data_IF_746983125261
#
_entry.id   IF_746983125261
#
_cell.length_a   1.000
_cell.length_b   1.000
_cell.length_c   1.000
_cell.angle_alpha   90.00
_cell.angle_beta   90.00
_cell.angle_gamma   90.00
#
_symmetry.space_group_name_H-M   'P 1'
#
loop_
_entity.id
_entity.type
_entity.pdbx_description
1 polymer ?
#
# COMPACT_ATOMS: atom_id res chain seq x y z
N UNK A 1 -3.44 -16.80 0.12
CA UNK A 1 -2.85 -15.71 0.32
C UNK A 1 -1.63 -15.43 1.12
N UNK A 2 -1.17 -16.66 1.71
CA UNK A 2 -0.88 -16.98 2.71
C UNK A 2 0.40 -18.35 2.83
N UNK A 3 0.35 -18.68 2.16
CA UNK A 3 0.90 -19.75 1.80
C UNK A 3 2.75 -19.46 1.80
N UNK A 4 3.52 -20.00 2.57
CA UNK A 4 5.02 -19.77 2.59
C UNK A 4 5.87 -19.39 1.18
N UNK A 5 4.94 -20.34 0.19
CA UNK A 5 5.23 -19.88 -1.09
C UNK A 5 5.30 -18.79 -1.81
N UNK A 6 3.66 -18.09 -1.24
CA UNK A 6 3.40 -16.24 -1.87
C UNK A 6 4.40 -15.19 -0.84
N UNK A 7 4.45 -15.47 0.27
CA UNK A 7 5.76 -14.65 0.71
C UNK A 7 7.13 -14.93 0.08
N UNK A 8 7.68 -16.17 -0.12
CA UNK A 8 8.97 -16.66 -0.76
C UNK A 8 8.50 -15.69 -2.05
N UNK A 9 7.92 -15.90 -3.01
CA UNK A 9 7.13 -15.45 -3.99
C UNK A 9 7.54 -13.54 -3.75
N UNK A 10 7.08 -12.92 -3.21
CA UNK A 10 7.12 -11.48 -2.94
C UNK A 10 8.68 -11.03 -2.92
N UNK A 11 9.34 -11.59 -1.94
CA UNK A 11 10.95 -11.73 -1.42
C UNK A 11 11.06 -11.30 -2.99
N UNK A 12 11.25 -12.80 -3.62
CA UNK A 12 12.02 -13.36 -4.87
C UNK A 12 11.61 -12.21 -6.02
N UNK A 13 10.46 -11.92 -5.97
CA UNK A 13 9.91 -10.68 -6.95
C UNK A 13 10.37 -9.58 -6.70
N UNK A 14 10.39 -8.97 -5.43
CA UNK A 14 11.16 -7.41 -4.79
C UNK A 14 12.57 -7.63 -4.91
N UNK A 15 13.16 -8.86 -4.64
CA UNK A 15 15.16 -8.64 -4.79
C UNK A 15 15.48 -8.58 -6.02
N UNK A 16 14.49 -9.63 -7.15
CA UNK A 16 14.54 -9.67 -8.66
C UNK A 16 14.67 -8.56 -9.20
N UNK A 17 13.60 -7.54 -8.75
CA UNK A 17 13.41 -6.23 -9.48
C UNK A 17 14.17 -5.32 -8.93
N UNK A 18 14.69 -4.71 -7.84
CA UNK A 18 15.78 -4.31 -7.22
C UNK A 18 17.42 -4.53 -8.37
N UNK A 19 17.64 -6.03 -7.86
CA UNK A 19 19.03 -6.22 -8.49
C UNK A 19 18.86 -5.84 -10.02
N UNK A 20 17.96 -6.23 -10.74
CA UNK A 20 17.82 -6.33 -12.19
C UNK A 20 17.55 -5.34 -12.94
N UNK A 21 16.33 -4.35 -12.15
CA UNK A 21 16.31 -3.46 -12.60
C UNK A 21 16.41 -1.24 -11.98
N UNK A 22 16.15 -1.79 -10.16
CA UNK A 22 16.59 -0.59 -9.67
C UNK A 22 18.35 0.18 -9.86
N UNK A 23 19.19 -0.83 -8.68
CA UNK A 23 20.32 -0.57 -9.16
C UNK A 23 20.99 -0.44 -10.19
N UNK A 24 20.80 -0.97 -11.27
CA UNK A 24 21.44 -0.49 -12.44
C UNK A 24 20.85 0.77 -13.14
N UNK A 25 19.73 1.02 -12.51
CA UNK A 25 19.17 2.54 -13.08
C UNK A 25 19.40 3.89 -12.49
N UNK A 26 19.80 3.20 -10.83
CA UNK A 26 20.24 4.46 -9.74
C UNK A 26 21.89 4.59 -10.22
N UNK A 27 22.44 3.22 -10.74
CA UNK A 27 24.55 3.41 -11.07
C UNK A 27 24.16 3.99 -12.55
N UNK A 28 23.42 3.81 -13.68
CA UNK A 28 22.82 4.88 -14.69
C UNK A 28 23.23 6.32 -14.82
N UNK A 29 22.26 7.04 -13.34
CA UNK A 29 22.47 8.09 -13.47
C UNK A 29 23.29 8.98 -12.28
N UNK A 30 23.95 7.64 -11.12
CA UNK A 30 25.06 8.08 -10.45
C UNK A 30 25.85 8.67 -11.42
N UNK A 31 26.74 7.69 -12.60
CA UNK A 31 27.85 8.22 -13.60
C UNK A 31 27.46 9.96 -14.22
N UNK A 32 25.81 9.78 -14.57
CA UNK A 32 25.57 10.98 -15.30
C UNK A 32 25.39 12.05 -14.40
N UNK A 33 26.36 13.01 -13.39
CA UNK A 33 25.97 13.79 -12.45
C UNK A 33 24.99 15.10 -13.06
N UNK A 34 24.77 15.36 -14.04
CA UNK A 34 24.63 16.11 -14.80
C UNK A 34 22.61 16.15 -14.72
N UNK A 35 22.51 14.46 -14.54
CA UNK A 35 20.92 14.22 -14.60
C UNK A 35 20.51 14.50 -13.17
N UNK A 36 19.48 14.93 -13.11
CA UNK A 36 18.74 14.93 -11.82
C UNK A 36 17.20 13.70 -12.20
N UNK A 37 17.20 12.80 -11.25
CA UNK A 37 16.20 11.41 -11.53
C UNK A 37 14.91 11.78 -10.51
N UNK A 38 13.95 11.71 -10.62
CA UNK A 38 12.82 12.32 -9.81
C UNK A 38 12.60 10.38 -9.16
N UNK A 39 12.66 10.69 -7.34
CA UNK A 39 12.78 8.68 -6.67
C UNK A 39 11.11 8.77 -7.02
N UNK A 40 10.40 9.77 -6.90
CA UNK A 40 8.79 9.16 -7.12
C UNK A 40 8.28 8.36 -8.12
N UNK A 41 8.60 9.06 -9.37
CA UNK A 41 8.43 8.11 -10.18
C UNK A 41 9.09 7.07 -10.28
N UNK A 42 10.31 6.73 -10.25
CA UNK A 42 11.06 6.06 -9.47
C UNK A 42 10.69 4.75 -9.14
N UNK A 43 9.66 4.91 -7.78
CA UNK A 43 9.21 3.88 -6.74
C UNK A 43 7.74 3.94 -7.14
N UNK A 44 6.96 4.84 -8.05
CA UNK A 44 5.82 4.36 -8.89
C UNK A 44 6.22 3.31 -9.53
N UNK A 45 7.48 3.47 -10.62
CA UNK A 45 7.45 2.43 -11.67
C UNK A 45 8.09 1.01 -10.91
N UNK A 46 8.87 0.69 -9.87
CA UNK A 46 8.92 -0.27 -9.11
C UNK A 46 7.75 -0.76 -8.54
N UNK A 47 7.13 -0.05 -7.88
CA UNK A 47 5.98 -0.77 -7.17
C UNK A 47 5.14 -1.12 -8.30
N UNK A 48 4.74 -0.96 -9.52
CA UNK A 48 3.68 -1.20 -10.61
C UNK A 48 4.18 -2.56 -10.90
N UNK A 49 5.67 -2.00 -11.42
CA UNK A 49 6.46 -3.65 -11.90
C UNK A 49 6.19 -4.83 -10.85
N UNK A 50 6.36 -4.71 -9.52
CA UNK A 50 6.74 -5.49 -8.68
C UNK A 50 4.82 -6.24 -8.59
N UNK A 51 4.17 -5.18 -8.08
CA UNK A 51 2.50 -5.43 -8.46
C UNK A 51 2.10 -6.15 -9.57
N UNK A 52 2.51 -5.96 -10.80
CA UNK A 52 2.18 -6.71 -11.80
C UNK A 52 2.72 -8.32 -11.89
N UNK A 53 4.11 -8.38 -11.62
CA UNK A 53 4.53 -9.63 -11.23
C UNK A 53 3.94 -10.52 -9.86
N UNK A 54 3.47 -9.81 -8.78
CA UNK A 54 2.76 -10.71 -7.74
C UNK A 54 1.20 -10.78 -8.59
N UNK A 55 0.79 -10.25 -9.27
CA UNK A 55 -0.62 -10.27 -9.70
C UNK A 55 -0.90 -10.78 -10.77
N UNK A 56 0.08 -10.75 -11.70
CA UNK A 56 -0.08 -11.38 -13.25
C UNK A 56 1.11 -12.59 -13.49
N UNK A 57 2.23 -12.49 -12.75
CA UNK A 57 3.55 -13.84 -12.84
C UNK A 57 3.97 -12.69 -14.08
N UNK A 58 3.68 -11.28 -14.67
CA UNK A 58 4.42 -10.88 -15.29
C UNK A 58 4.98 -9.43 -15.12
N UNK A 59 6.14 -9.14 -15.42
CA UNK A 59 6.79 -7.90 -15.45
C UNK A 59 6.63 -6.98 -16.40
N UNK A 60 6.33 -6.14 -16.31
CA UNK A 60 5.99 -5.30 -17.67
C UNK A 60 7.26 -3.97 -17.98
N UNK A 61 8.11 -3.95 -17.04
CA UNK A 61 9.49 -3.37 -16.80
C UNK A 61 9.57 -1.77 -17.68
N UNK A 62 8.78 -1.54 -16.59
CA UNK A 62 8.26 -0.20 -16.84
C UNK A 62 9.26 0.99 -16.32
N UNK A 63 9.97 0.23 -14.67
CA UNK A 63 11.22 0.91 -14.53
C UNK A 63 12.46 0.16 -15.43
N UNK A 64 13.02 0.72 -16.45
CA UNK A 64 13.78 0.84 -17.55
C UNK A 64 14.32 1.82 -17.82
N UNK A 65 16.12 1.95 -18.36
CA UNK A 65 16.30 2.98 -18.61
C UNK A 65 15.94 3.77 -19.89
N UNK A 66 15.84 4.77 -19.91
CA UNK A 66 14.79 5.52 -20.93
C UNK A 66 12.85 5.73 -20.43
N UNK A 67 12.48 5.52 -19.09
CA UNK A 67 11.49 5.94 -18.68
C UNK A 67 10.28 5.93 -19.86
N UNK A 68 9.84 4.74 -20.40
CA UNK A 68 8.55 4.25 -21.08
C UNK A 68 7.17 4.67 -20.85
N UNK A 69 6.56 6.27 -21.05
CA UNK A 69 4.93 5.99 -21.10
C UNK A 69 4.30 4.84 -20.85
N UNK A 70 3.96 4.64 -19.79
CA UNK A 70 2.99 3.36 -19.31
C UNK A 70 1.72 3.78 -19.65
N UNK A 71 0.43 3.10 -20.80
CA UNK A 71 -0.68 3.42 -20.96
C UNK A 71 -1.89 3.71 -19.42
N UNK A 72 -1.44 2.11 -19.07
CA UNK A 72 -1.84 1.91 -17.76
C UNK A 72 -1.53 2.93 -16.70
N UNK A 73 -0.47 3.78 -16.22
CA UNK A 73 -0.21 3.93 -15.39
C UNK A 73 -0.48 5.62 -15.23
N UNK A 74 -0.69 5.84 -16.69
CA UNK A 74 -1.20 7.01 -16.52
C UNK A 74 -2.85 7.02 -16.69
N UNK A 75 -3.79 6.05 -17.42
CA UNK A 75 -4.87 5.85 -17.01
C UNK A 75 -5.14 5.74 -15.43
N UNK A 76 -4.36 4.82 -14.75
CA UNK A 76 -4.80 5.07 -13.22
C UNK A 76 -5.17 6.27 -12.57
N UNK A 77 -3.56 7.07 -13.13
CA UNK A 77 -3.56 8.54 -12.60
C UNK A 77 -4.45 9.21 -13.00
N UNK A 78 -5.12 9.40 -13.65
CA UNK A 78 -6.50 9.80 -14.53
C UNK A 78 -8.06 9.55 -13.45
N UNK A 79 -7.85 7.99 -13.33
CA UNK A 79 -8.63 7.30 -12.72
C UNK A 79 -8.98 8.02 -11.45
N UNK A 80 -8.15 7.98 -10.60
CA UNK A 80 -8.24 8.29 -9.20
C UNK A 80 -7.88 9.82 -9.17
N UNK A 81 -7.10 10.72 -10.08
CA UNK A 81 -7.79 12.21 -9.82
C UNK A 81 -9.28 12.42 -10.21
N UNK A 82 -9.68 11.88 -10.99
CA UNK A 82 -11.60 11.84 -11.14
C UNK A 82 -12.35 11.24 -9.83
N UNK A 83 -11.67 10.09 -9.64
CA UNK A 83 -12.54 9.31 -8.13
C UNK A 83 -12.25 10.54 -6.87
N UNK A 84 -11.03 11.31 -6.73
CA UNK A 84 -11.08 12.17 -5.92
C UNK A 84 -11.72 13.53 -6.20
N UNK A 85 -12.19 14.04 -7.04
CA UNK A 85 -12.97 15.09 -7.80
C UNK A 85 -14.35 14.83 -7.45
N UNK A 86 -14.53 13.31 -7.74
CA UNK A 86 -16.24 12.65 -7.74
C UNK A 86 -16.27 13.22 -6.20
N UNK A 87 -15.68 12.74 -5.38
CA UNK A 87 -16.21 13.42 -3.79
C UNK A 87 -16.19 14.36 -3.21
N UNK A 88 -16.28 15.67 -4.13
CA UNK A 88 -16.53 17.02 -3.73
C UNK A 88 -17.39 17.64 -5.11
N UNK A 89 -18.07 16.90 -5.62
CA UNK A 89 -18.88 17.42 -6.91
C UNK A 89 -20.21 16.90 -6.26
N UNK A 90 -21.16 17.72 -6.61
CA UNK A 90 -22.70 18.03 -6.52
C UNK A 90 -22.92 16.56 -7.43
N UNK A 91 -24.12 15.47 -6.83
CA UNK A 91 -24.30 14.43 -7.54
C UNK A 91 -25.42 15.11 -8.67
N UNK A 92 -25.77 15.74 -8.72
CA UNK A 92 -26.38 16.51 -10.35
C UNK A 92 -25.42 16.91 -11.17
N UNK A 93 -24.36 17.64 -10.90
CA UNK A 93 -23.25 18.19 -11.98
C UNK A 93 -22.89 16.93 -12.26
N UNK A 94 -22.15 15.52 -11.61
CA UNK A 94 -21.52 14.52 -11.78
C UNK A 94 -22.59 13.65 -12.86
N UNK A 95 -24.19 13.55 -12.94
CA UNK A 95 -25.15 12.98 -13.74
C UNK A 95 -25.28 13.60 -14.84
N UNK A 96 -24.88 15.51 -15.02
CA UNK A 96 -25.05 15.99 -16.34
C UNK A 96 -23.73 15.90 -17.15
N UNK A 97 -22.55 15.70 -16.37
CA UNK A 97 -21.21 15.36 -17.10
C UNK A 97 -21.63 13.78 -17.75
N UNK A 98 -22.02 12.86 -17.12
CA UNK A 98 -21.90 11.66 -17.40
C UNK A 98 -23.09 11.75 -18.65
N UNK A 99 -24.19 12.26 -18.79
CA UNK A 99 -24.68 12.33 -19.75
C UNK A 99 -24.56 12.77 -21.15
N UNK A 100 -23.93 13.96 -20.86
CA UNK A 100 -22.99 14.59 -21.90
C UNK A 100 -21.78 13.94 -22.43
N UNK A 101 -21.32 13.12 -21.60
CA UNK A 101 -19.93 12.31 -22.04
C UNK A 101 -18.94 13.97 -22.17
N UNK A 102 -18.39 14.58 -20.98
CA UNK A 102 -17.71 15.69 -21.05
C UNK A 102 -17.00 15.36 -19.83
N UNK A 103 -16.14 16.31 -20.30
CA UNK A 103 -14.98 16.56 -18.27
C UNK A 103 -14.24 15.66 -17.79
N UNK A 104 -14.51 15.62 -16.59
CA UNK A 104 -14.24 14.32 -15.48
C UNK A 104 -14.65 13.22 -16.04
N UNK A 105 -15.81 13.13 -16.34
CA UNK A 105 -16.76 12.05 -16.68
C UNK A 105 -15.53 11.00 -18.03
N UNK A 106 -16.04 12.11 -19.09
CA UNK A 106 -15.23 11.25 -20.12
C UNK A 106 -14.10 10.65 -19.47
N UNK A 107 -12.79 11.70 -19.09
CA UNK A 107 -11.87 10.89 -18.56
C UNK A 107 -11.18 10.13 -17.84
N UNK A 108 -12.53 9.77 -16.78
CA UNK A 108 -12.37 8.63 -16.38
C UNK A 108 -13.04 7.04 -17.24
N UNK A 109 -14.27 7.25 -18.23
CA UNK A 109 -14.75 6.53 -18.84
C UNK A 109 -13.50 5.92 -19.59
N UNK A 110 -12.95 6.83 -20.27
CA UNK A 110 -11.29 6.69 -21.21
C UNK A 110 -10.48 5.46 -20.79
N UNK A 111 -10.28 6.19 -19.23
CA UNK A 111 -9.38 5.46 -18.37
C UNK A 111 -8.94 4.34 -17.84
N UNK A 112 -10.92 3.95 -17.61
CA UNK A 112 -11.64 2.55 -17.49
C UNK A 112 -11.04 1.81 -18.50
N UNK A 113 -11.43 1.98 -19.70
CA UNK A 113 -11.02 1.24 -21.14
C UNK A 113 -9.61 0.86 -20.81
N UNK A 114 -8.82 1.86 -20.72
CA UNK A 114 -7.27 1.70 -20.83
C UNK A 114 -7.01 0.32 -20.20
N UNK A 115 -7.53 0.41 -18.56
CA UNK A 115 -7.62 -0.57 -17.05
C UNK A 115 -8.29 -1.84 -18.01
N UNK A 116 -9.37 -1.73 -18.56
CA UNK A 116 -10.26 -2.47 -18.46
C UNK A 116 -9.50 -3.74 -19.84
N UNK A 117 -9.07 -3.00 -21.06
CA UNK A 117 -7.89 -3.79 -21.89
C UNK A 117 -6.38 -4.56 -21.17
N UNK A 118 -6.32 -3.49 -20.64
CA UNK A 118 -4.74 -4.61 -19.79
C UNK A 118 -5.25 -5.44 -19.21
N UNK A 119 -6.62 -5.26 -17.96
CA UNK A 119 -6.62 -6.70 -17.03
C UNK A 119 -6.81 -7.62 -17.91
N UNK A 120 -7.99 -7.33 -18.81
CA UNK A 120 -8.60 -8.26 -19.47
C UNK A 120 -7.40 -9.21 -20.18
N UNK A 121 -6.23 -8.23 -21.09
CA UNK A 121 -5.17 -8.90 -21.65
C UNK A 121 -3.88 -10.04 -20.79
N UNK A 122 -3.50 -9.38 -19.59
CA UNK A 122 -2.83 -10.12 -18.94
C UNK A 122 -4.03 -11.58 -18.00
N UNK A 123 -5.19 -11.31 -17.85
CA UNK A 123 -5.72 -12.40 -16.85
C UNK A 123 -6.44 -13.67 -17.99
N UNK A 124 -6.17 -13.16 -19.24
CA UNK A 124 -6.26 -14.53 -20.74
C UNK A 124 -4.91 -15.03 -21.01
N UNK A 125 -3.88 -13.95 -20.96
CA UNK A 125 -2.55 -14.73 -21.02
C UNK A 125 -2.19 -15.61 -19.85
N UNK A 126 -2.66 -15.25 -18.80
CA UNK A 126 -2.52 -16.15 -17.75
C UNK A 126 -3.40 -17.00 -17.63
N UNK A 127 -4.63 -17.37 -18.01
CA UNK A 127 -5.33 -18.54 -18.09
C UNK A 127 -4.97 -19.61 -19.58
N UNK A 128 -4.40 -19.03 -20.51
CA UNK A 128 -3.69 -19.73 -21.93
C UNK A 128 -2.58 -19.96 -21.16
N UNK A 129 -1.90 -19.80 -20.34
CA UNK A 129 -0.50 -20.51 -20.05
C UNK A 129 -1.01 -21.59 -18.95
N UNK A 130 0.37 -22.52 -18.65
CA UNK A 130 -0.22 -23.78 -18.60
C UNK A 130 0.01 -23.27 -16.82
N UNK A 131 -1.31 -23.83 -16.29
CA UNK A 131 -1.43 -24.23 -14.89
C UNK A 131 -0.37 -24.88 -14.08
N UNK A 132 0.74 -24.77 -13.53
CA UNK A 132 1.67 -24.94 -13.37
C UNK A 132 2.69 -23.88 -12.69
N UNK A 133 3.58 -24.43 -11.23
CA UNK A 133 4.31 -23.62 -11.02
C UNK A 133 4.07 -22.55 -10.25
N UNK A 134 3.67 -21.74 -11.01
CA UNK A 134 3.74 -19.81 -10.43
C UNK A 134 3.05 -19.87 -9.10
N UNK A 135 3.45 -18.77 -8.56
CA UNK A 135 3.04 -18.23 -7.19
C UNK A 135 2.37 -16.93 -7.39
N UNK A 136 2.00 -16.79 -8.22
CA UNK A 136 0.83 -15.45 -8.64
C UNK A 136 -0.63 -15.32 -8.36
N UNK A 137 -0.89 -14.40 -7.94
CA UNK A 137 -2.17 -14.67 -7.35
C UNK A 137 -3.81 -14.28 -8.45
N UNK A 138 -3.60 -14.12 -9.58
CA UNK A 138 -4.71 -14.73 -10.35
C UNK A 138 -4.15 -16.02 -10.47
N UNK A 139 -3.55 -16.75 -10.50
CA UNK A 139 -3.30 -18.49 -10.86
C UNK A 139 -3.99 -19.40 -9.50
N UNK A 140 -3.83 -18.59 -7.99
CA UNK A 140 -4.30 -18.73 -6.67
C UNK A 140 -5.64 -18.77 -7.46
N UNK A 141 -6.68 -17.71 -7.67
CA UNK A 141 -8.16 -17.72 -7.49
C UNK A 141 -8.32 -18.71 -8.92
N UNK A 142 -7.87 -19.03 -9.71
CA UNK A 142 -8.29 -19.71 -11.00
C UNK A 142 -8.34 -20.95 -10.20
N UNK A 143 -7.74 -21.13 -9.43
CA UNK A 143 -7.25 -23.18 -8.80
C UNK A 143 -8.29 -22.81 -7.84
N UNK A 144 -9.22 -21.65 -7.01
CA UNK A 144 -9.96 -21.72 -6.19
C UNK A 144 -11.10 -21.77 -6.88
N UNK A 145 -11.31 -21.31 -8.21
CA UNK A 145 -12.36 -21.07 -9.00
C UNK A 145 -14.05 -21.61 -8.05
N UNK A 146 -13.98 -23.06 -8.08
CA UNK A 146 -15.10 -23.39 -7.13
C UNK A 146 -15.58 -22.62 -5.58
N UNK A 147 -14.71 -22.62 -4.59
CA UNK A 147 -15.29 -21.88 -3.50
C UNK A 147 -15.14 -20.05 -4.08
N UNK A 148 -14.82 -19.84 -4.95
CA UNK A 148 -15.33 -18.31 -5.19
C UNK A 148 -17.10 -18.44 -6.01
N UNK A 149 -17.69 -19.41 -6.67
CA UNK A 149 -18.81 -19.92 -7.20
C UNK A 149 -19.60 -20.29 -5.78
N UNK A 150 -19.33 -20.63 -4.49
CA UNK A 150 -20.06 -21.64 -3.61
C UNK A 150 -20.37 -19.85 -2.86
N UNK A 151 -19.67 -19.30 -2.45
CA UNK A 151 -19.04 -17.72 -2.44
C UNK A 151 -20.45 -16.79 -2.74
N UNK A 152 -21.04 -17.33 -3.70
CA UNK A 152 -21.87 -16.14 -4.48
C UNK A 152 -21.20 -15.59 -5.37
N UNK A 153 -20.22 -15.47 -5.83
CA UNK A 153 -19.91 -15.11 -7.18
C UNK A 153 -19.93 -15.28 -8.51
N UNK A 154 -20.98 -15.49 -9.50
CA UNK A 154 -21.44 -16.06 -10.06
C UNK A 154 -20.23 -15.75 -11.52
N UNK A 155 -20.25 -14.90 -11.52
CA UNK A 155 -18.95 -14.00 -12.56
C UNK A 155 -17.26 -13.94 -12.20
N UNK A 156 -16.65 -14.98 -12.38
CA UNK A 156 -15.52 -15.10 -11.68
C UNK A 156 -14.40 -13.90 -12.75
N UNK A 157 -15.02 -13.57 -14.03
CA UNK A 157 -14.33 -12.31 -14.76
C UNK A 157 -14.21 -11.01 -14.11
N UNK A 158 -15.38 -10.84 -13.87
CA UNK A 158 -15.84 -9.18 -12.79
C UNK A 158 -15.13 -9.52 -11.47
N UNK A 159 -15.17 -10.80 -10.98
CA UNK A 159 -14.40 -10.71 -9.55
C UNK A 159 -12.62 -11.10 -9.18
N UNK A 160 -12.32 -11.39 -10.70
CA UNK A 160 -10.99 -11.30 -11.18
C UNK A 160 -10.43 -9.80 -11.34
N UNK A 161 -11.29 -9.40 -12.43
CA UNK A 161 -10.85 -7.40 -12.86
C UNK A 161 -11.21 -6.62 -11.91
N UNK A 162 -12.27 -7.19 -11.24
CA UNK A 162 -11.94 -5.80 -9.86
C UNK A 162 -11.10 -6.00 -8.57
N UNK A 163 -10.87 -7.12 -8.53
CA UNK A 163 -9.94 -7.89 -7.77
C UNK A 163 -8.53 -7.29 -8.11
N UNK A 164 -8.26 -7.81 -8.85
CA UNK A 164 -6.80 -6.87 -9.99
C UNK A 164 -6.68 -5.86 -9.44
N UNK A 165 -7.69 -5.06 -10.30
CA UNK A 165 -7.69 -3.24 -10.20
C UNK A 165 -7.48 -2.92 -8.94
N UNK A 166 -8.04 -3.51 -7.82
CA UNK A 166 -8.19 -3.04 -6.29
C UNK A 166 -6.74 -3.22 -5.74
N UNK A 167 -5.72 -4.46 -6.47
CA UNK A 167 -4.84 -4.73 -6.08
C UNK A 167 -3.10 -4.15 -6.75
N UNK A 168 -4.00 -3.17 -7.77
CA UNK A 168 -2.84 -2.77 -8.63
C UNK A 168 -3.11 -1.23 -8.44
N UNK A 169 -4.30 -0.68 -8.06
CA UNK A 169 -3.92 0.44 -6.91
C UNK A 169 -3.50 0.58 -5.55
N UNK A 170 -3.87 -0.76 -4.53
CA UNK A 170 -3.48 -0.70 -3.80
C UNK A 170 -1.75 -1.01 -3.36
N UNK A 171 -1.20 -1.67 -4.13
CA UNK A 171 0.09 -2.24 -4.44
C UNK A 171 1.19 -0.98 -4.82
N UNK A 172 0.67 -0.30 -6.11
CA UNK A 172 1.60 0.72 -6.65
C UNK A 172 1.79 2.11 -5.50
N UNK A 173 0.74 2.99 -5.42
CA UNK A 173 0.53 4.02 -4.93
C UNK A 173 0.82 4.42 -3.64
N UNK A 174 0.87 3.28 -2.85
CA UNK A 174 0.79 3.57 -1.57
C UNK A 174 2.39 2.94 -0.81
N UNK A 175 3.22 2.33 -1.79
CA UNK A 175 4.23 1.81 -1.43
C UNK A 175 5.07 3.02 -2.24
N UNK A 176 4.72 3.25 -3.38
CA UNK A 176 5.76 4.43 -4.00
C UNK A 176 5.49 5.82 -3.17
N UNK A 177 4.82 5.90 -2.56
CA UNK A 177 5.00 6.88 -1.39
C UNK A 177 5.43 6.53 -0.18
N UNK A 178 5.46 5.69 0.17
CA UNK A 178 6.17 5.01 1.77
C UNK A 178 7.35 4.88 1.24
N UNK A 179 8.05 4.68 0.16
CA UNK A 179 9.75 5.08 -0.17
C UNK A 179 9.67 6.11 -0.22
N UNK A 180 9.40 7.17 -1.20
CA UNK A 180 9.55 8.25 -1.31
C UNK A 180 9.60 9.05 -0.24
N UNK A 181 8.50 9.17 0.86
CA UNK A 181 8.93 9.75 2.12
C UNK A 181 9.67 8.71 3.24
N UNK A 182 10.32 7.72 3.04
CA UNK A 182 11.55 7.32 3.75
C UNK A 182 12.76 7.63 3.20
N UNK A 183 12.83 7.96 2.12
CA UNK A 183 14.30 8.42 1.39
C UNK A 183 14.27 9.87 1.60
N UNK A 184 13.41 10.68 1.41
CA UNK A 184 13.21 11.88 1.77
C UNK A 184 13.81 12.24 3.16
N UNK A 185 13.16 11.52 4.35
CA UNK A 185 13.43 11.56 5.47
C UNK A 185 14.74 11.45 5.83
N UNK A 186 15.60 10.30 5.02
CA UNK A 186 16.98 9.49 5.21
C UNK A 186 17.91 10.50 4.83
N UNK A 187 17.85 11.35 3.57
CA UNK A 187 18.40 12.03 3.32
C UNK A 187 18.62 13.37 3.87
N UNK A 188 17.26 14.18 4.81
CA UNK A 188 17.37 15.04 5.59
C UNK A 188 17.99 14.73 7.38
N UNK A 189 18.25 13.28 7.43
CA UNK A 189 19.07 12.99 8.56
C UNK A 189 20.26 11.78 8.59
N UNK A 190 21.48 12.60 8.54
CA UNK A 190 22.40 11.57 8.11
C UNK A 190 23.20 11.19 9.19
N UNK A 191 22.43 11.44 10.78
CA UNK A 191 23.11 10.29 11.90
C UNK A 191 22.14 8.80 11.49
N UNK A 192 20.41 9.23 11.02
CA UNK A 192 19.72 8.13 10.68
C UNK A 192 20.58 7.18 9.97
N UNK A 193 20.87 7.49 8.42
CA UNK A 193 21.91 7.14 7.44
C UNK A 193 22.43 6.32 7.74
N UNK A 194 23.80 6.82 9.19
CA UNK A 194 24.71 5.97 9.02
C UNK A 194 24.50 5.26 10.35
N UNK A 195 23.57 5.25 11.16
CA UNK A 195 23.19 4.34 11.46
C UNK A 195 22.86 2.84 10.77
N UNK A 196 21.82 2.83 9.96
CA UNK A 196 20.97 2.29 9.08
C UNK A 196 22.98 1.51 8.29
N UNK A 197 23.32 2.18 7.60
CA UNK A 197 24.21 1.76 7.23
C UNK A 197 25.47 0.77 7.95
N UNK A 198 25.54 1.19 8.81
CA UNK A 198 26.52 0.11 10.30
C UNK A 198 25.70 -0.72 10.83
N UNK A 199 24.47 -0.75 11.00
CA UNK A 199 23.76 -1.66 11.04
C UNK A 199 23.54 -3.42 9.74
N UNK A 200 23.45 -2.51 8.52
CA UNK A 200 23.54 -3.43 7.66
C UNK A 200 24.61 -4.14 7.34
N UNK A 201 26.14 -3.19 7.40
CA UNK A 201 27.37 -3.47 7.08
C UNK A 201 27.80 -4.84 8.59
N UNK A 202 27.12 -4.68 9.94
CA UNK A 202 27.27 -5.56 10.62
C UNK A 202 26.54 -7.33 10.52
N UNK A 203 25.04 -7.01 10.24
CA UNK A 203 24.22 -7.69 10.06
C UNK A 203 23.83 -8.82 8.93
N UNK A 204 24.27 -7.85 7.48
CA UNK A 204 24.64 -8.54 5.97
C UNK A 204 22.87 -8.19 5.89
N UNK A 205 22.46 -8.30 4.86
CA UNK A 205 21.54 -8.20 3.61
C UNK A 205 20.58 -9.41 3.87
N UNK A 206 21.27 -10.53 3.99
CA UNK A 206 20.37 -12.12 4.30
C UNK A 206 18.84 -12.34 4.91
N UNK A 207 19.29 -11.53 6.27
CA UNK A 207 18.44 -11.55 7.21
C UNK A 207 17.47 -10.44 7.80
N UNK A 208 16.66 -9.74 6.59
CA UNK A 208 16.00 -8.46 7.11
C UNK A 208 15.00 -8.81 8.22
N UNK A 209 14.89 -9.65 8.70
CA UNK A 209 14.22 -9.50 10.19
C UNK A 209 15.42 -9.52 11.46
N UNK A 210 16.52 -9.16 10.92
CA UNK A 210 18.00 -8.81 12.07
C UNK A 210 18.29 -6.87 11.74
N UNK A 211 17.41 -6.60 10.87
CA UNK A 211 17.78 -4.92 10.52
C UNK A 211 16.87 -4.18 11.30
N UNK A 212 16.80 -4.29 12.77
CA UNK A 212 15.69 -3.45 13.55
C UNK A 212 15.67 -2.00 13.80
N UNK A 213 16.65 -1.67 13.77
CA UNK A 213 17.13 0.41 13.43
C UNK A 213 16.39 0.60 12.08
N UNK A 214 16.51 -0.22 10.90
CA UNK A 214 15.95 0.10 9.64
C UNK A 214 14.49 -0.13 9.86
N UNK A 215 14.07 -1.26 10.25
CA UNK A 215 12.48 -1.68 10.41
C UNK A 215 11.74 -0.22 11.12
N UNK A 216 12.75 0.31 12.57
CA UNK A 216 12.10 1.36 13.42
C UNK A 216 12.25 2.63 12.40
N UNK A 217 12.85 2.95 11.38
CA UNK A 217 13.24 3.85 10.77
C UNK A 217 11.83 3.84 9.69
N UNK A 218 11.81 2.65 9.52
CA UNK A 218 10.60 3.00 8.06
C UNK A 218 9.16 2.65 9.11
N UNK A 219 8.56 2.24 9.94
CA UNK A 219 7.79 2.73 11.05
C UNK A 219 7.83 4.08 11.39
N UNK A 220 8.90 4.86 11.72
CA UNK A 220 8.77 6.20 12.11
C UNK A 220 8.29 6.53 11.02
N UNK A 221 8.91 6.19 9.44
CA UNK A 221 8.48 7.54 8.46
C UNK A 221 6.65 7.16 8.10
N UNK A 222 6.18 5.76 8.33
CA UNK A 222 4.94 6.11 7.60
C UNK A 222 4.00 6.35 9.15
N UNK A 223 4.35 6.70 10.54
CA UNK A 223 4.28 7.44 11.47
C UNK A 223 3.67 9.06 10.75
N UNK A 224 4.97 9.77 10.31
CA UNK A 224 4.86 10.93 9.96
C UNK A 224 4.04 10.91 8.95
N UNK A 225 4.37 10.20 7.85
CA UNK A 225 4.04 9.90 6.60
C UNK A 225 2.87 9.16 5.93
N UNK A 226 2.31 8.33 5.99
CA UNK A 226 0.97 7.50 6.19
C UNK A 226 0.37 7.77 4.59
N UNK A 227 1.07 6.70 3.81
CA UNK A 227 0.71 7.12 2.44
C UNK A 227 -0.98 7.13 2.05
N UNK A 228 -1.72 6.21 2.87
CA UNK A 228 -3.51 7.28 3.65
C UNK A 228 -3.37 7.56 5.11
N UNK A 229 -3.60 9.30 4.71
CA UNK A 229 -3.39 9.91 5.76
C UNK A 229 -4.81 10.56 6.42
N UNK A 230 -5.65 9.74 5.86
CA UNK A 230 -7.35 9.63 6.45
C UNK A 230 -7.82 8.46 6.25
N UNK A 231 -8.60 8.07 7.00
CA UNK A 231 -9.57 6.92 6.71
C UNK A 231 -11.15 6.79 7.04
N UNK A 232 -12.25 6.65 6.64
CA UNK A 232 -13.45 6.88 7.41
C UNK A 232 -14.46 5.52 8.14
N UNK A 233 -15.03 5.89 8.44
CA UNK A 233 -15.93 4.08 8.38
C UNK A 233 -17.83 4.91 8.54
N UNK A 234 -18.58 4.02 7.85
CA UNK A 234 -20.08 4.27 7.96
C UNK A 234 -20.13 4.10 9.35
N UNK A 235 -21.05 4.46 10.20
CA UNK A 235 -22.09 4.02 11.55
C UNK A 235 -23.25 3.50 10.62
N UNK A 236 -22.93 1.97 10.83
CA UNK A 236 -23.97 1.10 10.75
C UNK A 236 -24.88 1.20 11.32
N UNK A 237 -24.99 1.09 13.10
CA UNK A 237 -25.94 1.33 14.07
C UNK A 237 -25.28 2.44 14.53
N UNK A 238 -26.01 3.30 15.66
CA UNK A 238 -26.40 4.47 16.36
C UNK A 238 -24.80 3.62 17.56
N UNK A 239 -24.06 4.82 18.06
CA UNK A 239 -23.24 4.10 19.11
C UNK A 239 -22.92 5.67 19.36
N UNK A 240 -22.26 5.20 20.37
CA UNK A 240 -22.03 6.21 21.54
C UNK A 240 -19.99 6.28 21.67
N UNK A 241 -19.52 6.96 21.44
CA UNK A 241 -17.94 7.32 21.15
C UNK A 241 -17.52 7.47 22.86
N UNK A 242 -16.32 7.42 23.01
CA UNK A 242 -15.47 7.27 24.49
C UNK A 242 -15.79 8.78 24.96
N UNK A 243 -15.50 9.62 24.54
CA UNK A 243 -16.00 11.13 24.36
C UNK A 243 -17.68 11.62 24.65
N UNK A 244 -18.32 10.54 25.16
CA UNK A 244 -19.90 10.65 25.16
C UNK A 244 -20.86 11.04 23.85
N UNK A 245 -20.36 11.57 22.88
CA UNK A 245 -20.82 11.68 21.64
C UNK A 245 -21.22 10.58 21.12
N UNK A 246 -23.05 11.00 20.62
CA UNK A 246 -23.80 10.01 19.57
C UNK A 246 -23.37 10.40 18.51
N UNK A 247 -23.11 8.97 17.81
CA UNK A 247 -22.94 8.90 16.59
C UNK A 247 -24.65 8.23 15.85
N UNK A 248 -25.14 8.60 14.54
CA UNK A 248 -26.28 8.00 14.13
C UNK A 248 -25.95 7.77 12.96
N UNK A 249 -27.03 6.56 12.76
CA UNK A 249 -26.66 5.98 11.08
C UNK A 249 -26.47 6.73 10.03
N UNK A 250 -25.48 6.16 9.20
CA UNK A 250 -25.41 6.89 8.11
C UNK A 250 -24.95 8.46 8.64
N UNK A 251 -24.19 8.57 9.22
CA UNK A 251 -23.27 9.86 9.35
C UNK A 251 -21.56 8.49 9.05
N UNK A 252 -20.79 9.59 8.55
CA UNK A 252 -19.13 8.92 8.39
C UNK A 252 -17.93 9.76 9.92
N UNK A 253 -17.55 8.89 10.43
CA UNK A 253 -16.46 8.92 11.23
C UNK A 253 -15.14 9.18 10.15
N UNK A 254 -14.70 10.30 10.20
CA UNK A 254 -13.48 10.75 9.69
C UNK A 254 -12.16 10.69 10.54
N UNK A 255 -11.22 9.82 10.61
CA UNK A 255 -10.16 10.52 11.42
C UNK A 255 -8.77 10.40 10.19
N UNK A 256 -7.37 11.07 10.74
CA UNK A 256 -6.36 11.70 10.36
C UNK A 256 -5.38 10.99 10.63
N UNK A 257 -4.96 9.98 10.29
CA UNK A 257 -3.65 9.15 10.84
C UNK A 257 -2.03 9.99 10.61
N UNK A 258 -2.45 11.11 9.82
CA UNK A 258 -1.46 12.22 9.59
C UNK A 258 -1.27 13.24 10.67
N UNK A 259 -2.46 13.74 10.91
CA UNK A 259 -2.66 14.64 11.94
C UNK A 259 -2.61 13.89 13.49
N UNK A 260 -2.80 12.76 13.98
CA UNK A 260 -2.88 11.76 14.86
C UNK A 260 -1.59 11.53 15.48
N UNK A 261 -0.45 11.24 14.30
CA UNK A 261 0.81 10.79 14.27
C UNK A 261 1.79 12.03 14.80
N UNK A 262 0.67 13.78 15.01
CA UNK A 262 1.46 15.00 15.40
C UNK A 262 0.91 15.23 16.69
N UNK A 263 0.31 14.77 17.25
CA UNK A 263 -0.53 15.26 18.89
C UNK A 263 0.39 14.48 19.85
N UNK A 264 0.94 15.81 20.78
CA UNK A 264 1.56 15.91 22.08
C UNK A 264 1.07 14.66 22.65
N UNK A 265 -0.40 14.95 22.83
CA UNK A 265 -1.22 13.89 24.00
C UNK A 265 -0.69 12.05 23.86
N UNK A 266 -0.52 12.02 22.31
CA UNK A 266 -0.22 10.44 22.28
C UNK A 266 1.37 10.81 21.98
N UNK A 267 2.07 11.08 21.14
CA UNK A 267 3.87 11.07 20.88
C UNK A 267 4.53 11.25 21.35
N UNK A 268 4.27 12.17 22.33
CA UNK A 268 5.38 13.07 23.16
C UNK A 268 5.14 14.81 22.68
N UNK A 269 6.01 15.59 22.84
CA UNK A 269 6.78 16.55 22.40
C UNK A 269 7.26 17.05 21.60
N UNK A 270 7.44 15.31 21.27
CA UNK A 270 8.75 15.02 20.24
C UNK A 270 8.31 14.89 18.93
N UNK A 271 6.75 14.80 18.90
CA UNK A 271 5.88 13.94 18.15
C UNK A 271 6.07 14.24 16.53
N UNK A 272 6.40 15.62 16.50
CA UNK A 272 6.69 16.26 14.82
C UNK A 272 8.53 15.89 14.40
N UNK A 273 8.96 15.23 15.41
CA UNK A 273 10.62 15.04 15.14
C UNK A 273 10.65 13.27 14.20
N UNK A 274 11.60 13.17 13.48
CA UNK A 274 11.84 11.84 12.96
C UNK A 274 12.88 11.02 13.46
N UNK A 275 12.42 10.51 14.38
CA UNK A 275 13.20 9.31 15.50
C UNK A 275 12.93 8.18 15.58
N UNK A 276 13.55 7.37 14.59
CA UNK A 276 13.28 5.60 14.52
C UNK A 276 13.48 5.24 16.22
N UNK A 277 14.39 5.32 17.19
CA UNK A 277 14.43 5.27 18.13
C UNK A 277 13.06 4.66 18.90
N UNK A 278 12.07 5.80 18.56
CA UNK A 278 10.67 5.33 19.57
C UNK A 278 10.27 3.85 19.67
N UNK A 279 10.52 3.14 18.26
CA UNK A 279 10.35 1.82 17.70
C UNK A 279 10.96 1.03 18.32
N UNK A 280 11.67 1.19 18.99
CA UNK A 280 13.06 0.11 19.87
C UNK A 280 12.31 -0.37 21.17
N UNK A 281 12.33 -1.15 21.79
CA UNK A 281 12.13 -1.57 23.34
C UNK A 281 13.42 -1.48 23.99
N UNK A 282 13.73 -0.72 24.91
CA UNK A 282 14.94 0.01 25.78
C UNK A 282 15.52 -1.34 26.64
N UNK A 283 14.07 -2.88 26.54
CA UNK A 283 14.36 -3.49 27.73
C UNK A 283 14.89 -5.05 26.56
N UNK A 284 14.22 -4.95 25.64
CA UNK A 284 14.77 -5.78 24.94
C UNK A 284 15.71 -5.81 22.87
N UNK A 285 15.50 -4.46 23.11
CA UNK A 285 16.46 -4.33 21.57
C UNK A 285 15.95 -4.36 20.32
N UNK A 286 14.57 -5.00 20.54
CA UNK A 286 13.76 -5.53 19.58
C UNK A 286 12.55 -4.45 18.84
N UNK A 287 12.30 -4.26 18.14
CA UNK A 287 11.32 -3.53 17.19
C UNK A 287 9.61 -3.81 18.01
N UNK A 288 9.33 -2.35 18.90
CA UNK A 288 8.16 -2.08 19.35
C UNK A 288 7.43 -2.51 18.48
N UNK A 289 6.07 -3.58 18.78
CA UNK A 289 4.84 -3.76 17.83
C UNK A 289 3.75 -1.98 18.42
N UNK A 290 3.45 -1.22 18.39
CA UNK A 290 2.14 -0.06 18.92
C UNK A 290 1.50 -0.19 17.35
N UNK A 291 -0.09 -0.37 17.96
CA UNK A 291 -0.70 -0.37 16.92
C UNK A 291 -1.12 0.87 16.24
N UNK A 292 -1.62 1.04 14.94
CA UNK A 292 -1.80 1.67 13.82
C UNK A 292 -2.96 2.84 14.68
N UNK A 293 -3.90 2.11 15.07
CA UNK A 293 -4.54 2.62 15.76
C UNK A 293 -4.51 2.77 17.17
N UNK A 294 -3.11 3.13 17.55
CA UNK A 294 -3.07 3.27 18.88
C UNK A 294 -3.27 4.91 19.50
N UNK A 295 -4.23 5.39 19.40
CA UNK A 295 -5.18 6.52 19.63
C UNK A 295 -5.75 6.53 21.23
N UNK A 296 -5.07 7.83 21.59
CA UNK A 296 -5.58 8.17 23.01
C UNK A 296 -6.77 8.92 22.92
N UNK A 297 -7.94 8.06 22.16
CA UNK A 297 -9.38 9.13 21.92
C UNK A 297 -9.61 10.00 23.20
N UNK A 298 -9.02 9.74 24.56
CA UNK A 298 -9.67 9.90 25.64
C UNK A 298 -8.18 9.31 26.76
N UNK A 299 -7.91 10.44 27.75
CA UNK A 299 -6.99 9.82 29.01
C UNK A 299 -7.74 8.30 29.03
N UNK A 300 -6.84 7.24 29.08
CA UNK A 300 -7.23 5.67 29.62
C UNK A 300 -7.92 4.84 28.33
N UNK A 301 -8.41 5.45 27.62
CA UNK A 301 -9.26 4.95 26.69
C UNK A 301 -8.60 4.87 25.05
N UNK A 302 -7.82 3.48 24.62
CA UNK A 302 -7.22 3.30 23.30
C UNK A 302 -8.15 2.91 22.13
N UNK A 303 -9.21 3.17 21.22
CA UNK A 303 -9.83 2.62 20.19
C UNK A 303 -9.19 1.57 19.44
N UNK A 304 -9.96 0.48 19.83
CA UNK A 304 -9.66 -0.92 19.51
C UNK A 304 -11.20 -1.69 18.52
N UNK A 305 -11.06 -1.76 17.22
CA UNK A 305 -12.15 -2.23 16.46
C UNK A 305 -13.03 -3.02 16.95
N UNK A 306 -14.48 -3.33 16.77
CA UNK A 306 -15.02 -4.29 17.37
C UNK A 306 -14.54 -6.00 16.88
N UNK A 307 -14.19 -5.24 15.87
CA UNK A 307 -13.72 -6.34 14.80
C UNK A 307 -11.79 -6.12 14.23
N UNK A 308 -11.41 -6.34 15.15
CA UNK A 308 -10.18 -6.22 14.30
C UNK A 308 -9.61 -7.73 13.72
N UNK A 309 -9.37 -7.11 12.69
CA UNK A 309 -8.44 -8.11 11.55
C UNK A 309 -6.78 -7.77 11.86
N UNK A 310 -6.19 -8.67 13.07
CA UNK A 310 -4.62 -8.42 12.67
C UNK A 310 -4.57 -9.23 12.07
N UNK A 311 -3.43 -9.09 11.12
CA UNK A 311 -2.99 -10.23 9.87
C UNK A 311 -1.70 -10.14 10.28
N UNK A 312 -1.31 -11.22 11.11
CA UNK A 312 0.09 -11.51 11.85
C UNK A 312 0.74 -12.07 10.78
N UNK A 313 1.57 -11.90 10.23
CA UNK A 313 2.47 -12.81 9.13
C UNK A 313 4.22 -13.42 9.44
N UNK A 314 3.85 -13.54 11.03
CA UNK A 314 4.65 -14.44 11.44
C UNK A 314 4.28 -16.04 11.03
N UNK A 315 5.39 -17.07 10.77
CA UNK A 315 4.75 -18.12 10.18
C UNK A 315 3.45 -18.73 9.70
N UNK A 316 3.05 -17.50 9.08
CA UNK A 316 1.24 -17.88 8.58
C UNK A 316 0.43 -16.89 8.45
N UNK A 317 -0.70 -16.89 8.01
CA UNK A 317 -1.78 -16.48 8.79
C UNK A 317 -2.48 -16.57 9.55
N UNK A 318 -2.11 -16.13 10.50
CA UNK A 318 -2.85 -16.27 11.95
C UNK A 318 -3.74 -15.34 11.61
N UNK A 319 -4.90 -15.42 11.07
CA UNK A 319 -6.23 -14.12 11.38
C UNK A 319 -6.84 -14.58 12.24
N UNK A 320 -6.36 -13.56 13.62
CA UNK A 320 -6.85 -13.13 14.74
C UNK A 320 -7.91 -12.35 14.70
N UNK A 321 -9.11 -12.95 14.53
CA UNK A 321 -10.70 -12.46 14.92
C UNK A 321 -10.74 -12.36 16.33
N UNK A 322 -10.50 -11.14 17.27
CA UNK A 322 -11.08 -10.62 18.22
C UNK A 322 -11.80 -9.89 18.56
N UNK A 323 -12.79 -10.85 18.96
CA UNK A 323 -14.23 -9.77 19.30
C UNK A 323 -13.95 -9.24 20.50
N UNK A 324 -15.08 -8.22 20.74
CA UNK A 324 -14.54 -7.63 21.89
C UNK A 324 -14.96 -8.39 22.73
N UNK A 325 -15.33 -9.60 24.07
CA UNK A 325 -16.06 -9.17 25.13
C UNK A 325 -16.70 -7.92 25.76
N UNK A 326 -17.87 -7.44 25.51
CA UNK A 326 -18.25 -6.28 26.15
C UNK A 326 -18.13 -5.82 27.01
#
# INVERSE_FOLDING_TARGET
>A
MSTPKFRSYVIDASKGKVHKSLIPLLDHFAQNPNKTLDLQDVFMRLSFDITCILVFGVDPACLSIGFPTVPFASAMDDAEEVVFLRHNMPKAWWGLMRKLNIGPEKRLADAVKVLDHFIVKYVNERKEAKRGENGDLITSYLDSEGEIADNGFSNLDIFLRDTVLNLMVAGRDTISSALTWFFYLIAKNPTVEAKILDEIKTQGLEDLGRLVYLHAALCESLRLYPPVPFEHKGVLKPDRLPSGVMVHRNRRVLFSSYAMARMEGVWGKDCSEFRPERWISPETGKVRHEPSFKVRVLEGFVAKPKLSIILHMDGGLAVKVSERED
#
